data_IF_429322189041
#
_entry.id   IF_429322189041
#
_cell.length_a   1.000
_cell.length_b   1.000
_cell.length_c   1.000
_cell.angle_alpha   90.00
_cell.angle_beta   90.00
_cell.angle_gamma   90.00
#
_symmetry.space_group_name_H-M   'P 1'
#
loop_
_entity.id
_entity.type
_entity.pdbx_description
1 polymer ?
#
# COMPACT_ATOMS: atom_id res chain seq x y z
N UNK A 1 8.50 5.02 13.47
CA UNK A 1 8.25 3.47 13.94
C UNK A 1 10.14 2.82 13.91
N UNK A 2 10.93 3.74 13.70
CA UNK A 2 12.37 3.58 13.67
C UNK A 2 12.83 1.99 12.52
N UNK A 3 11.60 2.55 11.32
CA UNK A 3 12.17 1.48 10.24
C UNK A 3 13.50 1.95 9.55
N UNK A 4 13.89 2.78 8.91
CA UNK A 4 14.62 3.47 8.46
C UNK A 4 15.64 4.08 9.57
N UNK A 5 16.93 4.23 9.19
CA UNK A 5 18.28 5.27 9.55
C UNK A 5 18.15 6.74 9.19
N UNK A 6 17.25 7.06 7.72
CA UNK A 6 17.07 8.04 7.13
C UNK A 6 16.05 8.16 6.43
N UNK A 7 15.64 8.80 6.59
CA UNK A 7 13.97 9.48 5.52
C UNK A 7 14.04 10.92 5.09
N UNK A 8 13.52 10.74 3.55
CA UNK A 8 14.04 12.09 2.61
C UNK A 8 12.81 12.18 2.27
N UNK A 9 12.03 13.21 2.28
CA UNK A 9 10.88 13.97 2.07
C UNK A 9 10.93 14.56 0.35
N UNK A 10 10.07 13.93 -0.16
CA UNK A 10 10.34 15.15 -1.90
C UNK A 10 8.62 15.37 -1.90
N UNK A 11 8.49 16.38 -2.61
CA UNK A 11 7.27 17.02 -2.73
C UNK A 11 7.87 18.42 -3.94
N UNK A 12 6.45 18.50 -5.06
CA UNK A 12 6.32 19.74 -5.56
C UNK A 12 6.49 20.87 -4.69
N UNK A 13 5.63 20.43 -3.17
CA UNK A 13 5.43 21.82 -2.31
C UNK A 13 6.84 21.80 -1.57
N UNK A 14 7.69 22.06 -1.57
CA UNK A 14 9.37 22.49 -0.65
C UNK A 14 8.91 22.76 0.52
N UNK A 15 8.25 23.74 1.00
CA UNK A 15 8.03 24.40 2.01
C UNK A 15 7.08 23.40 2.89
N UNK A 16 6.06 22.67 2.69
CA UNK A 16 5.34 21.89 3.08
C UNK A 16 6.10 20.27 3.76
N UNK A 17 7.28 20.16 2.44
CA UNK A 17 7.96 19.03 3.09
C UNK A 17 9.05 19.36 4.04
N UNK A 18 9.49 20.43 4.13
CA UNK A 18 10.53 21.13 5.34
C UNK A 18 9.74 21.17 6.55
N UNK A 19 8.45 21.52 6.58
CA UNK A 19 7.72 21.60 7.72
C UNK A 19 7.13 20.11 8.33
N UNK A 20 6.74 19.32 7.24
CA UNK A 20 6.40 17.92 7.28
C UNK A 20 7.76 17.12 8.15
N UNK A 21 8.75 17.50 7.78
CA UNK A 21 10.32 16.99 8.22
C UNK A 21 10.67 17.93 9.33
N UNK A 22 10.72 18.74 9.57
CA UNK A 22 10.98 19.28 11.74
C UNK A 22 10.10 18.07 12.02
N UNK A 23 8.41 18.67 11.94
CA UNK A 23 7.64 17.92 12.93
C UNK A 23 7.74 16.31 12.77
N UNK A 24 8.72 15.64 11.95
CA UNK A 24 8.72 14.35 12.22
C UNK A 24 10.35 14.26 12.74
N UNK A 25 11.30 15.04 12.62
CA UNK A 25 12.27 15.25 13.48
C UNK A 25 12.40 15.47 14.88
N UNK A 26 10.85 15.87 15.43
CA UNK A 26 10.13 16.19 16.75
C UNK A 26 10.74 15.02 17.34
N UNK A 27 9.92 14.18 16.66
CA UNK A 27 9.40 12.19 17.05
C UNK A 27 10.63 11.76 17.07
N UNK A 28 11.87 11.99 16.59
CA UNK A 28 12.71 11.27 16.37
C UNK A 28 13.77 10.87 17.48
N UNK A 29 13.93 11.53 19.20
CA UNK A 29 14.17 10.89 20.58
C UNK A 29 12.94 9.48 21.10
N UNK A 30 12.11 9.39 20.24
CA UNK A 30 11.42 8.59 20.91
C UNK A 30 11.18 7.45 19.91
N UNK A 31 11.56 7.62 18.94
CA UNK A 31 11.15 6.69 17.07
C UNK A 31 12.57 5.80 16.66
N UNK A 32 13.63 6.19 16.92
CA UNK A 32 15.16 5.53 16.78
C UNK A 32 15.15 5.90 15.24
N UNK A 33 14.57 7.19 14.67
CA UNK A 33 15.13 7.41 13.21
C UNK A 33 15.94 8.58 13.56
N UNK A 34 17.10 8.45 12.97
CA UNK A 34 18.63 9.43 13.33
C UNK A 34 18.60 10.82 12.42
N UNK A 35 17.80 10.60 11.40
CA UNK A 35 18.08 11.90 9.89
C UNK A 35 16.18 12.00 9.36
N UNK A 36 16.06 12.85 9.52
CA UNK A 36 14.68 13.20 8.56
C UNK A 36 15.09 14.65 8.38
N UNK A 37 14.66 14.63 6.65
CA UNK A 37 14.91 16.21 6.04
C UNK A 37 14.27 16.13 4.52
N UNK A 38 13.91 17.85 4.32
CA UNK A 38 12.92 17.14 2.50
C UNK A 38 14.50 17.82 1.72
N UNK A 39 14.28 16.90 0.71
CA UNK A 39 15.54 16.58 -0.10
C UNK A 39 14.70 16.70 -1.73
N UNK A 40 15.72 16.26 -2.26
CA UNK A 40 15.18 16.03 -3.99
C UNK A 40 15.66 14.78 -4.65
N UNK A 41 15.35 14.56 -5.85
CA UNK A 41 15.14 13.09 -6.12
C UNK A 41 16.98 13.02 -6.89
N UNK A 42 17.77 13.87 -6.48
CA UNK A 42 19.02 13.43 -6.59
C UNK A 42 19.47 12.72 -5.12
N UNK A 43 18.89 12.73 -3.99
CA UNK A 43 18.93 11.95 -3.06
C UNK A 43 18.36 10.83 -3.04
N UNK A 44 17.87 10.07 -3.93
CA UNK A 44 17.43 8.93 -4.18
C UNK A 44 18.82 7.89 -4.53
N UNK A 45 19.88 8.62 -5.08
CA UNK A 45 20.86 7.64 -5.30
C UNK A 45 21.44 6.61 -4.40
N UNK A 46 21.58 7.25 -3.30
CA UNK A 46 22.01 6.74 -1.76
C UNK A 46 20.80 5.90 -1.13
N UNK A 47 19.55 5.62 -1.58
CA UNK A 47 18.08 5.26 -1.29
C UNK A 47 18.12 3.34 -1.92
N UNK A 48 17.95 2.78 -0.48
CA UNK A 48 17.44 1.73 -0.40
C UNK A 48 15.97 1.66 -0.97
N UNK A 49 15.34 2.49 -0.95
CA UNK A 49 13.62 2.34 -1.63
C UNK A 49 13.06 3.76 -1.45
N UNK A 50 12.62 3.98 -2.60
CA UNK A 50 11.48 4.95 -2.86
C UNK A 50 10.08 4.38 -3.07
N UNK A 51 9.57 5.27 -1.70
CA UNK A 51 7.85 5.31 -1.69
C UNK A 51 7.07 5.96 -2.80
N UNK A 52 6.73 5.67 -3.51
CA UNK A 52 5.43 6.36 -4.35
C UNK A 52 4.00 6.80 -3.90
N UNK A 53 3.66 8.06 -3.04
CA UNK A 53 2.43 8.17 -2.89
C UNK A 53 2.12 9.29 -3.54
N UNK A 54 2.77 9.96 -4.66
CA UNK A 54 2.30 11.23 -5.13
C UNK A 54 1.33 10.79 -6.33
N UNK A 55 0.30 12.03 -6.65
CA UNK A 55 -0.74 11.29 -7.10
C UNK A 55 -2.14 12.21 -7.11
N UNK A 56 -2.45 12.67 -8.24
CA UNK A 56 -3.82 13.59 -8.52
C UNK A 56 -5.22 12.56 -7.85
N UNK A 57 -5.67 13.56 -7.51
CA UNK A 57 -7.04 12.94 -6.90
C UNK A 57 -8.26 12.87 -8.01
N UNK A 58 -9.35 12.40 -8.13
CA UNK A 58 -10.27 12.46 -9.45
C UNK A 58 -10.87 13.80 -9.15
N UNK A 59 -11.33 14.51 -9.83
CA UNK A 59 -12.11 15.69 -9.59
C UNK A 59 -13.65 15.64 -10.05
N UNK A 60 -14.47 15.92 -10.28
CA UNK A 60 -15.96 15.98 -10.17
C UNK A 60 -16.05 16.42 -12.03
N UNK A 61 -16.52 15.54 -12.39
CA UNK A 61 -16.57 15.09 -14.06
C UNK A 61 -15.46 14.68 -14.72
N UNK A 62 -14.58 14.43 -14.31
CA UNK A 62 -13.04 13.53 -14.90
C UNK A 62 -13.72 11.75 -15.00
N UNK A 63 -13.05 11.33 -16.08
CA UNK A 63 -13.32 10.10 -16.28
C UNK A 63 -12.08 9.25 -15.66
N UNK A 64 -12.23 8.25 -15.32
CA UNK A 64 -10.97 7.02 -14.89
C UNK A 64 -9.97 7.13 -15.66
N UNK A 65 -10.28 7.34 -16.95
CA UNK A 65 -9.20 7.15 -17.96
C UNK A 65 -8.17 8.59 -17.79
N UNK A 66 -8.86 9.58 -17.86
CA UNK A 66 -8.35 11.09 -17.86
C UNK A 66 -7.41 11.16 -16.61
N UNK A 67 -8.22 10.49 -15.74
CA UNK A 67 -7.27 10.11 -14.24
C UNK A 67 -6.13 9.62 -14.71
N UNK A 68 -6.25 8.45 -15.09
CA UNK A 68 -5.31 7.36 -15.52
C UNK A 68 -4.14 8.28 -16.46
N UNK A 69 -3.91 8.88 -17.13
CA UNK A 69 -3.67 9.68 -18.20
C UNK A 69 -2.61 11.00 -17.22
N UNK A 70 -3.44 11.56 -16.26
CA UNK A 70 -3.09 12.21 -15.60
C UNK A 70 -2.00 12.05 -14.26
N UNK A 71 -2.29 10.62 -13.51
CA UNK A 71 -1.28 10.02 -13.43
C UNK A 71 -0.23 9.44 -13.79
N UNK A 72 -0.09 8.90 -14.81
CA UNK A 72 0.99 8.57 -15.68
C UNK A 72 2.04 9.95 -16.28
N UNK A 73 1.47 11.24 -16.73
CA UNK A 73 2.96 12.19 -16.56
C UNK A 73 3.04 12.50 -15.67
N UNK A 74 2.52 12.26 -14.14
CA UNK A 74 3.11 12.73 -12.54
C UNK A 74 4.49 11.82 -12.52
N UNK A 75 3.93 10.05 -12.14
CA UNK A 75 4.26 9.29 -12.35
C UNK A 75 6.18 9.15 -13.05
N UNK A 76 5.79 9.61 -14.76
CA UNK A 76 7.34 9.86 -15.58
C UNK A 76 7.85 10.49 -14.54
N UNK A 77 7.34 11.81 -14.21
CA UNK A 77 7.74 13.04 -13.96
C UNK A 77 8.94 12.76 -12.70
N UNK A 78 8.43 12.13 -11.70
CA UNK A 78 8.97 11.58 -10.54
C UNK A 78 10.12 10.21 -10.80
N UNK A 79 9.62 9.68 -11.75
CA UNK A 79 10.73 7.96 -12.10
C UNK A 79 12.35 8.43 -12.76
N UNK A 80 11.77 9.55 -13.95
CA UNK A 80 12.77 9.56 -14.52
C UNK A 80 14.08 10.13 -13.67
N UNK A 81 13.74 10.92 -12.83
CA UNK A 81 14.83 11.99 -12.54
C UNK A 81 15.78 11.07 -11.26
N UNK A 82 14.55 10.26 -10.94
CA UNK A 82 15.21 9.31 -9.65
C UNK A 82 15.73 8.31 -10.53
N UNK A 83 15.52 7.91 -12.02
CA UNK A 83 16.62 6.84 -12.77
C UNK A 83 17.69 7.43 -12.78
N UNK A 84 17.46 8.42 -13.06
CA UNK A 84 18.85 9.71 -13.85
C UNK A 84 19.86 10.17 -12.96
N UNK A 85 19.23 9.98 -11.48
CA UNK A 85 20.05 10.06 -9.96
C UNK A 85 20.98 9.06 -9.59
N UNK A 86 20.93 7.67 -10.17
CA UNK A 86 21.44 6.77 -10.19
C UNK A 86 20.96 5.45 -9.38
N UNK A 87 19.75 6.03 -8.86
CA UNK A 87 19.01 5.09 -7.94
C UNK A 87 19.16 3.62 -8.02
N UNK A 88 19.24 2.56 -7.47
CA UNK A 88 19.24 1.31 -8.08
C UNK A 88 19.00 0.49 -6.62
N UNK A 89 18.06 1.08 -5.86
CA UNK A 89 17.25 0.50 -5.14
C UNK A 89 15.71 0.04 -5.29
N UNK A 90 14.85 -0.23 -4.70
CA UNK A 90 13.49 -0.99 -4.69
C UNK A 90 12.45 0.18 -5.05
N UNK A 91 11.43 0.39 -5.65
CA UNK A 91 10.31 0.86 -5.71
C UNK A 91 9.20 0.28 -5.04
N UNK A 92 8.23 1.19 -4.30
CA UNK A 92 7.16 0.56 -3.68
C UNK A 92 5.92 1.98 -4.20
N UNK A 93 5.17 1.37 -4.89
CA UNK A 93 3.78 2.19 -5.42
C UNK A 93 2.69 2.15 -4.46
N UNK A 94 2.10 3.23 -3.87
CA UNK A 94 0.73 3.80 -2.84
C UNK A 94 -0.04 4.15 -3.53
N UNK A 95 0.30 4.84 -4.70
CA UNK A 95 -0.57 5.99 -5.45
C UNK A 95 -1.57 5.45 -6.65
N UNK A 96 -2.82 5.58 -6.65
CA UNK A 96 -4.21 5.14 -6.95
C UNK A 96 -4.03 6.01 -8.59
N UNK A 97 -4.86 4.94 -9.29
CA UNK A 97 -4.58 3.48 -9.48
C UNK A 97 -3.21 2.50 -9.40
N UNK A 98 -3.22 1.72 -8.18
CA UNK A 98 -2.33 1.40 -8.06
C UNK A 98 -1.75 0.39 -8.76
N UNK A 99 -2.65 -0.73 -9.24
CA UNK A 99 -1.88 -1.64 -10.04
C UNK A 99 -1.20 -0.82 -11.52
N UNK A 100 -1.92 0.05 -11.67
CA UNK A 100 -1.75 0.63 -13.34
C UNK A 100 0.02 1.37 -12.39
N UNK A 101 -0.35 2.27 -12.27
CA UNK A 101 0.84 3.19 -11.73
C UNK A 101 2.03 2.00 -11.37
N UNK A 102 2.08 0.90 -10.94
CA UNK A 102 3.12 -0.10 -10.02
C UNK A 102 3.92 -0.43 -11.55
N UNK A 103 2.93 -0.72 -12.36
CA UNK A 103 2.91 -1.26 -14.47
C UNK A 103 4.09 0.25 -14.87
N UNK A 104 3.44 1.28 -14.54
CA UNK A 104 3.87 2.31 -15.38
C UNK A 104 5.31 3.00 -15.04
N UNK A 105 5.57 2.41 -13.41
CA UNK A 105 6.77 2.25 -12.50
C UNK A 105 7.81 1.83 -12.94
N UNK A 106 7.48 0.70 -13.18
CA UNK A 106 8.19 -0.53 -14.23
C UNK A 106 8.72 -0.06 -15.64
N UNK A 107 7.88 0.29 -16.17
CA UNK A 107 7.79 0.31 -17.60
C UNK A 107 8.97 1.55 -17.70
N UNK A 108 8.87 2.87 -16.74
CA UNK A 108 9.63 3.80 -16.60
C UNK A 108 10.83 3.80 -16.42
N UNK A 109 10.74 3.11 -15.20
CA UNK A 109 12.23 3.41 -14.58
C UNK A 109 13.07 2.05 -15.42
N UNK A 110 12.66 0.91 -16.37
CA UNK A 110 13.17 -0.20 -16.65
C UNK A 110 13.97 -1.47 -15.45
N UNK A 111 13.45 -0.96 -14.31
CA UNK A 111 13.81 -2.24 -13.40
C UNK A 111 13.41 -3.48 -13.52
N UNK A 112 13.86 -4.51 -13.17
CA UNK A 112 13.66 -5.44 -13.21
C UNK A 112 12.11 -6.03 -12.22
N UNK A 113 11.10 -6.26 -12.80
CA UNK A 113 9.64 -6.59 -12.00
C UNK A 113 9.76 -7.20 -10.70
N UNK A 114 10.82 -7.73 -9.86
CA UNK A 114 10.74 -8.06 -8.68
C UNK A 114 11.55 -6.76 -8.02
N UNK A 115 12.11 -5.62 -8.16
CA UNK A 115 12.73 -4.50 -8.18
C UNK A 115 11.33 -3.37 -7.69
N UNK A 116 10.09 -3.78 -8.70
CA UNK A 116 8.65 -2.86 -8.84
C UNK A 116 7.62 -3.41 -7.83
N UNK A 117 6.85 -3.02 -6.89
CA UNK A 117 5.31 -3.66 -6.48
C UNK A 117 4.72 -2.57 -5.84
N UNK A 118 3.42 -2.80 -6.14
CA UNK A 118 2.29 -1.82 -5.34
C UNK A 118 2.12 -2.11 -4.09
N UNK A 119 1.35 -1.37 -3.40
CA UNK A 119 0.95 -1.63 -1.96
C UNK A 119 0.06 -2.58 -2.02
N UNK A 120 -0.81 -2.97 -3.05
CA UNK A 120 -1.52 -3.77 -3.77
C UNK A 120 -2.85 -3.47 -2.70
N UNK A 121 -3.17 -4.69 -2.10
CA UNK A 121 -4.45 -5.19 -1.47
C UNK A 121 -4.37 -4.95 0.38
N UNK A 122 -2.65 -4.70 0.41
CA UNK A 122 -2.24 -4.58 1.95
C UNK A 122 -3.18 -4.06 2.93
N UNK A 123 -3.64 -2.65 2.69
CA UNK A 123 -4.39 -1.80 3.57
C UNK A 123 -5.93 -2.40 3.61
N UNK A 124 -6.37 -3.29 2.85
CA UNK A 124 -7.54 -3.31 2.77
C UNK A 124 -7.88 -5.31 3.18
N UNK A 125 -6.81 -5.67 3.43
CA UNK A 125 -6.50 -7.12 4.36
C UNK A 125 -6.23 -6.68 6.00
N UNK A 126 -5.82 -5.25 6.18
CA UNK A 126 -5.87 -4.86 7.25
C UNK A 126 -7.21 -4.20 7.71
N UNK A 127 -7.94 -3.87 7.08
CA UNK A 127 -9.11 -3.54 7.42
C UNK A 127 -10.30 -4.88 7.74
N UNK A 128 -10.27 -5.72 6.79
CA UNK A 128 -10.66 -7.46 6.32
C UNK A 128 -10.27 -7.87 7.99
N UNK A 129 -8.84 -8.56 8.69
CA UNK A 129 -8.46 -8.37 9.69
C UNK A 129 -9.08 -7.66 10.75
N UNK A 130 -9.25 -6.57 10.71
CA UNK A 130 -9.81 -6.41 11.91
C UNK A 130 -11.46 -6.04 12.44
N UNK A 131 -11.93 -5.88 10.78
CA UNK A 131 -13.48 -6.32 10.97
C UNK A 131 -13.54 -7.63 11.02
N UNK A 132 -13.26 -8.70 10.93
CA UNK A 132 -13.09 -10.24 11.51
C UNK A 132 -12.60 -10.23 12.84
N UNK A 133 -11.91 -9.40 13.43
CA UNK A 133 -11.17 -9.53 15.07
C UNK A 133 -12.10 -9.02 15.90
N UNK A 134 -12.99 -8.28 15.06
CA UNK A 134 -14.23 -7.08 16.24
C UNK A 134 -15.36 -8.55 15.95
N UNK A 135 -15.83 -8.84 14.93
CA UNK A 135 -16.62 -9.62 14.59
C UNK A 135 -16.75 -11.28 15.58
N UNK A 136 -15.73 -11.65 15.76
CA UNK A 136 -15.33 -13.31 16.47
C UNK A 136 -14.48 -12.50 17.56
N UNK A 137 -14.44 -11.14 17.93
CA UNK A 137 -13.67 -10.51 19.70
C UNK A 137 -12.52 -11.03 19.63
N UNK A 138 -11.77 -11.35 18.85
CA UNK A 138 -10.22 -11.98 18.88
C UNK A 138 -9.54 -10.74 18.82
N UNK A 139 -8.10 -10.81 18.94
CA UNK A 139 -7.01 -9.96 17.90
C UNK A 139 -6.69 -9.64 16.97
N UNK A 140 -6.86 -8.81 16.23
CA UNK A 140 -6.74 -8.98 14.74
C UNK A 140 -5.18 -9.77 14.54
N UNK A 141 -4.14 -10.04 15.30
CA UNK A 141 -2.85 -10.27 15.02
C UNK A 141 -3.46 -12.27 14.87
N UNK A 142 -4.68 -12.60 15.56
CA UNK A 142 -4.69 -13.96 15.72
C UNK A 142 -5.75 -14.42 14.48
N UNK A 143 -5.75 -13.51 12.68
CA UNK A 143 -6.55 -13.40 12.14
C UNK A 143 -6.02 -13.48 10.94
N UNK A 144 -5.67 -14.76 10.27
CA UNK A 144 -4.76 -15.38 9.08
C UNK A 144 -5.98 -14.92 7.91
N UNK A 145 -6.36 -13.77 7.29
CA UNK A 145 -7.46 -13.81 6.01
C UNK A 145 -6.84 -12.49 5.19
N UNK A 146 -6.81 -12.77 4.18
CA UNK A 146 -6.55 -11.61 3.10
C UNK A 146 -7.54 -11.18 2.06
N UNK A 147 -7.17 -10.04 1.47
CA UNK A 147 -7.82 -9.66 0.39
C UNK A 147 -6.82 -9.69 -0.97
N UNK A 148 -7.35 -10.13 -2.07
CA UNK A 148 -6.87 -10.37 -3.06
C UNK A 148 -7.70 -9.58 -4.23
N UNK A 149 -6.66 -9.68 -5.43
CA UNK A 149 -7.13 -9.08 -6.49
C UNK A 149 -6.86 -7.35 -7.11
N UNK A 150 -7.73 -6.91 -7.82
CA UNK A 150 -7.38 -5.80 -8.03
C UNK A 150 -7.78 -4.63 -7.15
N UNK A 151 -6.45 -3.80 -6.81
CA UNK A 151 -7.06 -2.66 -5.34
C UNK A 151 -8.47 -1.66 -5.63
N UNK A 152 -9.33 -2.52 -6.00
CA UNK A 152 -10.79 -1.73 -6.21
C UNK A 152 -11.65 -2.59 -5.78
N UNK A 153 -12.75 -2.05 -7.36
CA UNK A 153 -14.37 -2.71 -7.07
C UNK A 153 -13.93 -4.41 -7.48
N UNK A 154 -13.37 -4.89 -7.56
CA UNK A 154 -13.15 -6.39 -8.06
C UNK A 154 -11.79 -7.25 -7.09
N UNK A 155 -11.61 -6.88 -6.42
CA UNK A 155 -10.95 -7.33 -5.20
C UNK A 155 -12.13 -8.48 -4.52
N UNK A 156 -11.25 -9.33 -3.69
CA UNK A 156 -12.01 -10.88 -3.02
C UNK A 156 -11.15 -11.19 -2.03
N UNK A 157 -12.10 -11.70 -1.09
CA UNK A 157 -11.19 -12.19 0.09
C UNK A 157 -11.76 -13.70 0.09
N UNK A 158 -10.51 -14.23 0.63
CA UNK A 158 -10.34 -15.61 0.42
C UNK A 158 -10.45 -16.31 1.86
N UNK A 159 -11.99 -16.54 2.05
CA UNK A 159 -12.73 -16.83 3.17
C UNK A 159 -12.46 -18.19 3.58
N UNK A 160 -12.48 -19.37 2.09
CA UNK A 160 -12.21 -20.40 2.35
C UNK A 160 -10.44 -20.83 2.79
N UNK A 161 -9.67 -20.22 3.30
CA UNK A 161 -8.33 -20.33 3.68
C UNK A 161 -7.97 -19.78 4.50
N UNK A 162 -8.70 -18.97 5.40
CA UNK A 162 -8.63 -17.31 5.95
C UNK A 162 -8.91 -18.81 7.68
N UNK A 163 -8.05 -18.64 8.16
CA UNK A 163 -7.75 -18.56 9.48
C UNK A 163 -7.80 -18.08 10.90
N UNK A 164 -8.52 -17.54 12.12
CA UNK A 164 -8.46 -17.45 13.43
C UNK A 164 -7.59 -17.95 14.59
N UNK A 165 -6.43 -18.03 15.12
CA UNK A 165 -6.07 -18.57 15.63
C UNK A 165 -5.69 -20.23 15.36
N UNK A 166 -5.20 -20.27 14.10
CA UNK A 166 -4.76 -21.43 13.52
C UNK A 166 -6.28 -22.78 13.38
N UNK A 167 -7.21 -21.75 13.41
CA UNK A 167 -8.70 -22.61 12.71
C UNK A 167 -9.39 -21.80 11.94
N UNK A 168 -9.83 -22.60 11.03
CA UNK A 168 -10.83 -22.19 9.74
C UNK A 168 -11.74 -21.09 10.21
N UNK A 169 -11.53 -20.12 9.20
CA UNK A 169 -12.48 -18.54 9.93
C UNK A 169 -14.27 -19.75 9.25
N UNK A 170 -14.37 -20.73 8.79
CA UNK A 170 -15.37 -20.82 8.51
C UNK A 170 -16.15 -22.07 9.92
N UNK A 171 -15.00 -22.60 10.56
CA UNK A 171 -15.80 -23.09 11.21
C UNK A 171 -15.76 -22.03 12.54
N UNK A 172 -14.80 -21.13 13.00
CA UNK A 172 -16.10 -20.14 13.85
C UNK A 172 -16.88 -19.39 13.43
N UNK A 173 -17.26 -19.46 11.95
CA UNK A 173 -18.52 -18.74 11.40
C UNK A 173 -20.02 -19.81 12.29
N UNK A 174 -19.73 -21.00 11.85
CA UNK A 174 -20.65 -21.98 11.81
C UNK A 174 -20.95 -21.84 13.24
N UNK A 175 -19.69 -22.04 14.44
CA UNK A 175 -19.96 -22.06 15.94
C UNK A 175 -20.72 -21.06 16.25
N UNK A 176 -20.51 -19.51 15.56
CA UNK A 176 -21.03 -18.39 15.51
C UNK A 176 -22.60 -18.09 15.50
N UNK A 177 -22.86 -19.08 14.39
CA UNK A 177 -24.34 -18.63 13.91
C UNK A 177 -24.29 -17.70 12.42
N UNK A 178 -22.85 -17.17 12.18
CA UNK A 178 -22.55 -16.25 10.97
C UNK A 178 -22.46 -16.82 9.64
N UNK A 179 -23.50 -16.85 8.60
CA UNK A 179 -23.65 -16.82 7.76
C UNK A 179 -22.92 -16.50 6.09
N UNK A 180 -22.69 -17.50 5.20
CA UNK A 180 -21.62 -16.86 4.31
C UNK A 180 -22.04 -15.13 3.90
N UNK A 181 -23.38 -15.15 3.65
CA UNK A 181 -24.22 -13.61 3.70
C UNK A 181 -23.65 -12.70 4.49
N UNK A 182 -23.48 -12.99 5.71
CA UNK A 182 -22.57 -12.17 6.98
C UNK A 182 -21.32 -12.17 6.74
N UNK A 183 -20.46 -13.38 5.97
CA UNK A 183 -18.72 -13.10 5.77
C UNK A 183 -18.68 -12.24 4.44
N UNK A 184 -19.52 -12.04 3.43
CA UNK A 184 -20.01 -11.26 2.29
C UNK A 184 -20.11 -9.98 2.41
N UNK A 185 -20.92 -9.47 3.68
CA UNK A 185 -21.38 -8.23 3.91
C UNK A 185 -20.67 -7.83 4.63
N UNK A 186 -19.02 -8.38 5.86
CA UNK A 186 -18.41 -7.66 6.06
C UNK A 186 -16.74 -7.07 4.87
N UNK A 187 -16.87 -8.08 3.99
CA UNK A 187 -16.17 -7.95 2.90
C UNK A 187 -16.64 -6.44 1.89
N UNK A 188 -17.88 -6.63 2.03
CA UNK A 188 -18.47 -5.02 1.30
C UNK A 188 -18.47 -3.80 2.05
N UNK A 189 -18.23 -3.94 3.25
CA UNK A 189 -18.17 -3.11 4.22
C UNK A 189 -16.55 -2.81 3.97
N UNK A 190 -16.03 -3.59 4.42
CA UNK A 190 -14.71 -3.45 4.04
C UNK A 190 -14.08 -2.53 3.20
N UNK A 191 -14.41 -2.72 1.78
CA UNK A 191 -14.24 -2.35 0.48
C UNK A 191 -14.62 -1.03 0.48
N UNK A 192 -15.69 -0.32 1.37
CA UNK A 192 -16.78 0.63 1.27
C UNK A 192 -15.68 1.73 1.83
N UNK A 193 -14.92 1.10 3.46
CA UNK A 193 -14.38 1.92 4.32
C UNK A 193 -13.58 3.57 3.76
N UNK A 194 -12.98 3.07 2.87
CA UNK A 194 -12.24 3.79 2.27
C UNK A 194 -13.23 5.29 1.72
N UNK A 195 -14.02 4.98 1.09
CA UNK A 195 -15.56 6.14 0.93
C UNK A 195 -15.54 7.10 2.16
N UNK A 196 -15.95 5.98 3.29
CA UNK A 196 -16.64 6.61 4.86
C UNK A 196 -15.41 7.63 5.36
N UNK A 197 -13.81 7.09 5.38
CA UNK A 197 -13.29 7.91 6.22
C UNK A 197 -12.97 9.28 4.99
N UNK A 198 -12.59 9.40 4.10
CA UNK A 198 -12.52 10.05 2.85
C UNK A 198 -13.77 11.15 2.96
N UNK A 199 -15.29 10.81 3.17
CA UNK A 199 -16.23 12.32 2.97
C UNK A 199 -16.05 12.60 4.60
N UNK A 200 -15.57 11.83 5.91
CA UNK A 200 -15.49 12.39 6.87
C UNK A 200 -14.60 13.25 7.35
N UNK A 201 -13.22 13.08 6.32
CA UNK A 201 -11.73 13.83 7.28
C UNK A 201 -11.06 14.22 5.57
N UNK A 202 -11.76 14.33 4.31
CA UNK A 202 -10.97 14.31 2.88
C UNK A 202 -10.07 13.43 2.33
N UNK A 203 -9.31 12.70 3.19
CA UNK A 203 -8.58 11.44 2.91
C UNK A 203 -7.95 10.52 3.95
N UNK A 204 -7.27 9.82 3.18
CA UNK A 204 -6.96 8.55 4.70
C UNK A 204 -5.31 8.80 4.38
N UNK A 205 -4.55 8.56 5.73
CA UNK A 205 -3.70 8.58 5.67
C UNK A 205 -3.11 7.63 6.88
N UNK A 206 -3.62 7.32 7.76
CA UNK A 206 -3.06 6.58 8.84
C UNK A 206 -2.86 5.17 8.47
N UNK A 207 -4.00 4.08 7.72
CA UNK A 207 -3.71 3.08 7.73
C UNK A 207 -2.81 2.74 6.45
N UNK A 208 -2.66 3.88 5.49
CA UNK A 208 -1.36 3.27 4.59
C UNK A 208 -0.53 3.63 4.73
N UNK A 209 -0.05 4.62 5.85
CA UNK A 209 1.48 4.86 5.93
C UNK A 209 1.86 3.62 6.97
N UNK A 210 0.59 3.14 7.71
CA UNK A 210 0.82 1.99 8.76
C UNK A 210 1.17 0.85 7.74
N UNK A 211 0.22 0.23 6.92
CA UNK A 211 0.96 -0.41 5.52
C UNK A 211 2.36 -0.56 4.90
N UNK A 212 2.38 0.68 4.11
CA UNK A 212 3.87 0.89 3.58
C UNK A 212 4.93 0.80 4.90
N UNK A 213 4.77 1.04 6.14
CA UNK A 213 5.31 1.15 7.44
C UNK A 213 6.20 -0.21 7.31
N UNK A 214 4.81 -1.05 6.74
CA UNK A 214 4.99 -3.02 7.80
C UNK A 214 5.69 -3.45 6.28
N UNK A 215 5.24 -2.96 5.09
CA UNK A 215 6.50 -3.59 4.07
C UNK A 215 7.71 -3.24 3.88
N UNK A 216 7.70 -1.95 4.04
CA UNK A 216 8.98 -1.05 4.43
C UNK A 216 10.39 -2.06 5.71
N UNK A 217 9.49 -2.24 6.57
CA UNK A 217 9.83 -3.09 7.71
C UNK A 217 10.15 -4.64 6.74
N UNK A 218 9.64 -4.90 6.47
CA UNK A 218 9.64 -6.72 5.71
C UNK A 218 10.61 -6.51 5.02
N UNK A 219 11.00 -5.25 3.60
CA UNK A 219 12.02 -5.60 3.44
C UNK A 219 13.34 -5.09 4.07
N UNK A 220 13.75 -3.87 4.48
CA UNK A 220 15.00 -3.71 4.96
C UNK A 220 15.83 -4.81 5.89
N UNK A 221 14.40 -5.66 6.92
CA UNK A 221 14.83 -6.34 7.95
C UNK A 221 14.81 -7.97 7.59
N UNK A 222 14.70 -8.34 5.97
CA UNK A 222 14.12 -9.60 5.00
C UNK A 222 13.87 -10.43 5.72
N UNK A 223 12.21 -10.03 6.18
CA UNK A 223 11.32 -10.94 7.38
C UNK A 223 11.00 -12.24 6.67
N UNK A 224 10.89 -12.43 5.51
CA UNK A 224 10.41 -13.32 4.51
C UNK A 224 9.21 -13.65 5.01
N UNK A 225 8.34 -12.86 4.67
CA UNK A 225 6.83 -12.46 5.12
C UNK A 225 5.93 -12.36 3.79
N UNK A 226 5.17 -13.04 3.65
CA UNK A 226 4.38 -12.94 2.87
C UNK A 226 2.74 -11.73 2.71
N UNK A 227 3.22 -11.20 1.83
CA UNK A 227 2.35 -9.95 2.10
C UNK A 227 1.41 -9.56 1.22
N UNK A 228 -0.18 -9.26 1.26
CA UNK A 228 -0.57 -9.01 -0.36
C UNK A 228 -0.11 -8.18 -1.12
N UNK A 229 1.06 -7.91 -1.99
CA UNK A 229 1.58 -6.47 -2.20
C UNK A 229 1.28 -6.68 -3.95
N UNK A 230 1.24 -5.77 -4.68
CA UNK A 230 1.31 -5.38 -6.00
C UNK A 230 2.23 -6.23 -6.45
N UNK A 231 1.95 -7.43 -7.07
CA UNK A 231 3.16 -8.10 -7.41
C UNK A 231 2.93 -8.48 -9.05
N UNK A 232 3.66 -8.34 -9.96
CA UNK A 232 3.36 -8.94 -11.29
C UNK A 232 3.19 -9.98 -11.58
N UNK A 233 2.46 -10.41 -12.19
CA UNK A 233 1.59 -11.84 -13.06
C UNK A 233 2.25 -12.15 -14.38
N UNK A 234 3.15 -13.47 -14.43
CA UNK A 234 3.67 -13.90 -15.48
C UNK A 234 2.65 -15.64 -16.09
N UNK A 235 1.63 -15.36 -15.82
CA UNK A 235 1.17 -17.00 -15.79
C UNK A 235 0.12 -17.21 -14.86
N UNK A 236 0.76 -16.69 -13.87
CA UNK A 236 -0.12 -16.99 -12.62
C UNK A 236 -1.62 -16.65 -12.33
N UNK A 237 -2.60 -18.02 -12.49
CA UNK A 237 -4.15 -17.66 -11.81
C UNK A 237 -4.49 -17.55 -13.87
N UNK A 238 -3.58 -17.57 -15.05
CA UNK A 238 -4.01 -17.38 -16.02
C UNK A 238 -3.34 -16.12 -16.58
N UNK A 239 -2.87 -14.90 -15.77
CA UNK A 239 -2.80 -13.55 -15.89
C UNK A 239 -1.26 -13.39 -16.01
N UNK A 240 -1.16 -12.28 -17.47
CA UNK A 240 0.13 -12.20 -17.97
C UNK A 240 0.27 -10.68 -17.96
N UNK A 241 1.40 -10.10 -17.57
CA UNK A 241 1.90 -8.28 -17.89
C UNK A 241 0.78 -7.66 -17.01
N UNK A 242 0.43 -7.57 -15.66
CA UNK A 242 -0.15 -7.07 -14.93
C UNK A 242 0.54 -7.07 -13.24
N UNK A 243 0.30 -6.19 -12.90
CA UNK A 243 0.36 -5.74 -11.14
C UNK A 243 -0.88 -6.52 -10.57
N UNK A 244 -0.92 -7.19 -9.61
CA UNK A 244 -2.07 -7.18 -8.94
C UNK A 244 -1.93 -8.12 -7.52
N UNK A 245 -2.38 -7.82 -6.16
CA UNK A 245 -2.06 -8.21 -4.76
C UNK A 245 -2.89 -9.12 -4.77
#
# INVERSE_FOLDING_TARGET
>A
QGIAEELVIVDIMKERTEGDALDLEDAAPWTFNKNVYSGSYDDAKDADLVVITAGAPQKPGETRLDLVDKNLKIIKSIVSPIVESGFNGIFLVAANPVDILTMAVQKFSGFPKNRVFGSGTSLDTARLRMALAKKFNVSPEAVDAYILGEHGDSEFANFDEAMIGGRPLKVWAAEAGISDEDLDQILYETAHKAYEIINRKGATFYGIGTSLARITRAIFRDEKMVLPVGAWMDGQYGLNDIYIG
#
